data_IF_703847839563
#
_entry.id   IF_703847839563
#
_cell.length_a   1.000
_cell.length_b   1.000
_cell.length_c   1.000
_cell.angle_alpha   90.00
_cell.angle_beta   90.00
_cell.angle_gamma   90.00
#
_symmetry.space_group_name_H-M   'P 1'
#
loop_
_entity.id
_entity.type
_entity.pdbx_description
1 polymer ?
#
# COMPACT_ATOMS: atom_id res chain seq x y z
N UNK A 1 15.39 -15.82 2.85
CA UNK A 1 14.48 -15.62 2.52
C UNK A 1 13.12 -16.34 3.49
N UNK A 2 13.43 -17.51 3.75
CA UNK A 2 12.13 -18.07 4.84
C UNK A 2 12.09 -17.26 6.04
N UNK A 3 13.13 -16.71 6.60
CA UNK A 3 13.39 -16.06 8.00
C UNK A 3 12.26 -14.55 7.49
N UNK A 4 12.70 -13.48 6.93
CA UNK A 4 11.44 -12.95 6.55
C UNK A 4 10.01 -13.04 6.44
N UNK A 5 10.03 -13.96 5.98
CA UNK A 5 8.80 -14.47 5.97
C UNK A 5 7.60 -15.01 7.40
N UNK A 6 8.91 -15.80 7.56
CA UNK A 6 8.28 -16.53 8.86
C UNK A 6 7.96 -15.80 10.03
N UNK A 7 9.44 -14.72 10.18
CA UNK A 7 9.48 -13.86 11.13
C UNK A 7 9.01 -12.54 11.17
N UNK A 8 8.84 -11.93 10.00
CA UNK A 8 8.30 -10.57 9.54
C UNK A 8 6.76 -10.56 8.99
N UNK A 9 7.24 -10.86 8.04
CA UNK A 9 5.75 -10.84 6.75
C UNK A 9 4.43 -11.38 7.35
N UNK A 10 4.85 -12.93 7.48
CA UNK A 10 3.87 -13.10 8.35
C UNK A 10 2.99 -13.14 10.07
N UNK A 11 3.69 -12.09 10.60
CA UNK A 11 3.42 -12.11 11.52
C UNK A 11 2.45 -10.60 11.23
N UNK A 12 3.09 -9.72 10.32
CA UNK A 12 2.52 -8.32 10.10
C UNK A 12 0.99 -8.39 9.45
N UNK A 13 0.73 -10.20 8.89
CA UNK A 13 -0.21 -10.39 8.05
C UNK A 13 -1.53 -10.67 9.57
N UNK A 14 -0.93 -11.42 9.85
CA UNK A 14 -1.89 -11.80 11.11
C UNK A 14 -2.39 -11.23 12.26
N UNK A 15 -2.04 -10.03 12.34
CA UNK A 15 -1.67 -8.40 13.27
C UNK A 15 -2.63 -7.66 12.63
N UNK A 16 -2.98 -7.54 11.14
CA UNK A 16 -4.17 -7.40 10.45
C UNK A 16 -5.25 -7.03 11.64
N UNK A 17 -5.87 -8.47 11.76
CA UNK A 17 -7.05 -8.78 12.74
C UNK A 17 -7.37 -7.76 13.83
N UNK A 18 -5.61 -7.24 14.29
CA UNK A 18 -5.98 -6.35 15.39
C UNK A 18 -5.63 -4.82 15.18
N UNK A 19 -5.26 -4.74 14.12
CA UNK A 19 -5.87 -3.09 13.44
C UNK A 19 -4.01 -2.85 12.59
N UNK A 20 -3.28 -3.64 12.80
CA UNK A 20 -2.41 -3.77 12.17
C UNK A 20 -2.05 -2.97 10.76
N UNK A 21 -1.74 -2.28 10.09
CA UNK A 21 -1.98 -1.54 8.58
C UNK A 21 -0.50 -1.71 7.72
N UNK A 22 0.57 -1.16 8.25
CA UNK A 22 1.70 -1.58 7.70
C UNK A 22 1.87 -2.42 6.57
N UNK A 23 1.23 -3.25 6.39
CA UNK A 23 1.75 -4.92 5.98
C UNK A 23 1.12 -3.71 4.09
N UNK A 24 0.18 -3.08 4.38
CA UNK A 24 0.03 -2.29 2.63
C UNK A 24 1.16 -1.11 3.10
N UNK A 25 2.20 -1.14 2.64
CA UNK A 25 3.28 -0.07 3.43
C UNK A 25 3.01 1.27 2.49
N UNK A 26 2.89 0.90 1.02
CA UNK A 26 2.52 2.55 0.23
C UNK A 26 1.67 3.11 0.91
N UNK A 27 0.47 2.38 0.95
CA UNK A 27 -0.51 3.26 1.60
C UNK A 27 -0.45 3.93 2.89
N UNK A 28 0.63 2.72 3.64
CA UNK A 28 0.83 3.81 4.99
C UNK A 28 1.40 5.26 5.27
N UNK A 29 2.55 5.28 4.11
CA UNK A 29 2.99 6.18 3.79
C UNK A 29 2.41 7.44 2.98
N UNK A 30 1.18 6.83 2.69
CA UNK A 30 0.71 7.96 2.15
C UNK A 30 0.46 8.18 0.48
N UNK A 31 1.01 7.05 -0.15
CA UNK A 31 0.91 6.91 -1.26
C UNK A 31 -0.23 7.50 -2.07
N UNK A 32 -1.72 6.72 -1.75
CA UNK A 32 -2.78 7.20 -2.01
C UNK A 32 -3.30 8.23 -1.34
N UNK A 33 -2.37 9.30 -0.59
CA UNK A 33 -2.88 10.40 -0.20
C UNK A 33 -2.66 11.56 -1.41
N UNK A 34 -0.96 10.97 -1.43
CA UNK A 34 -0.66 11.65 -2.65
C UNK A 34 -1.08 11.83 -4.25
N UNK A 35 -1.78 10.61 -4.05
CA UNK A 35 -2.46 10.19 -5.41
C UNK A 35 -4.21 11.22 -5.32
N UNK A 36 -4.24 11.09 -4.16
CA UNK A 36 -5.63 12.05 -4.53
C UNK A 36 -5.56 13.66 -4.92
N UNK A 37 -3.97 14.08 -3.85
CA UNK A 37 -3.76 15.17 -4.29
C UNK A 37 -3.51 15.65 -5.45
N UNK A 38 -2.86 14.49 -6.58
CA UNK A 38 -2.29 14.78 -7.95
C UNK A 38 -3.92 14.98 -8.67
N UNK A 39 -4.70 14.07 -8.30
CA UNK A 39 -6.06 13.40 -8.71
C UNK A 39 -6.37 14.96 -8.78
N UNK A 40 -6.71 15.94 -8.01
CA UNK A 40 -6.90 17.21 -7.08
C UNK A 40 -6.54 18.01 -8.14
N UNK A 41 -5.42 18.27 -7.82
CA UNK A 41 -4.67 19.66 -9.05
C UNK A 41 -4.83 19.12 -10.48
N UNK A 42 -4.61 18.20 -10.99
CA UNK A 42 -4.76 17.77 -12.36
C UNK A 42 -5.83 17.34 -13.17
N UNK A 43 -7.50 17.84 -11.78
CA UNK A 43 -8.63 17.70 -12.52
C UNK A 43 -9.35 16.14 -13.14
N UNK A 44 -8.39 15.41 -12.03
CA UNK A 44 -8.38 13.73 -12.51
C UNK A 44 -7.76 13.25 -14.00
N UNK A 45 -7.30 14.07 -14.38
CA UNK A 45 -6.39 13.81 -15.90
C UNK A 45 -5.31 13.17 -15.65
N UNK A 46 -4.63 12.55 -14.35
CA UNK A 46 -3.16 12.15 -14.28
C UNK A 46 -2.71 10.70 -15.00
N UNK A 47 -2.07 10.84 -15.63
CA UNK A 47 -1.64 9.12 -16.11
C UNK A 47 -0.43 8.78 -15.08
N UNK A 48 -0.27 9.41 -13.85
CA UNK A 48 1.07 8.60 -13.44
C UNK A 48 0.64 8.72 -11.84
N UNK A 49 -0.13 8.75 -11.41
CA UNK A 49 -0.43 7.96 -10.01
C UNK A 49 0.04 6.52 -9.32
N UNK A 50 0.19 6.30 -8.44
CA UNK A 50 1.81 5.90 -8.07
C UNK A 50 0.85 4.10 -7.20
N UNK A 51 -0.20 4.07 -6.79
CA UNK A 51 -0.92 3.47 -6.25
C UNK A 51 -1.91 1.94 -7.30
N UNK A 52 -2.21 2.95 -8.34
CA UNK A 52 -2.94 1.85 -9.88
C UNK A 52 -1.82 1.24 -10.38
N UNK A 53 -1.89 -0.21 -10.50
CA UNK A 53 -0.74 -0.67 -11.19
C UNK A 53 0.06 -1.15 -9.86
N UNK A 54 0.41 -0.94 -9.12
CA UNK A 54 1.22 -1.19 -7.97
C UNK A 54 1.42 -2.94 -7.60
N UNK A 55 2.25 -3.52 -7.21
CA UNK A 55 2.38 -4.79 -6.67
C UNK A 55 1.84 -4.62 -5.37
N UNK A 56 1.03 -3.96 -4.48
CA UNK A 56 0.65 -3.51 -3.77
C UNK A 56 -1.04 -4.13 -3.71
N UNK A 57 -1.50 -3.13 -4.61
CA UNK A 57 -2.95 -3.29 -5.02
C UNK A 57 -3.03 -4.39 -5.60
N UNK A 58 -2.49 -5.11 -6.49
CA UNK A 58 -2.35 -6.08 -7.16
C UNK A 58 -2.66 -8.13 -6.52
N UNK A 59 -1.31 -8.02 -4.93
CA UNK A 59 -1.27 -8.65 -4.37
C UNK A 59 -1.13 -8.80 -2.33
N UNK A 60 -1.75 -7.35 -2.20
CA UNK A 60 -2.11 -7.41 -0.65
C UNK A 60 -3.54 -6.75 -0.13
N UNK A 61 -4.37 -6.65 -1.45
CA UNK A 61 -5.74 -6.63 -1.19
C UNK A 61 -6.39 -7.38 0.10
#
# INVERSE_FOLDING_TARGET
>A
MRHYVEKVQQPEFAARESGYTFVSHQQEVGAGYFDEVTTVILGGNSSVTALTGSTEEAQFA
#
